data_IF_945708621649
#
_entry.id   IF_945708621649
#
_cell.length_a   1.000
_cell.length_b   1.000
_cell.length_c   1.000
_cell.angle_alpha   90.00
_cell.angle_beta   90.00
_cell.angle_gamma   90.00
#
_symmetry.space_group_name_H-M   'P 1'
#
loop_
_entity.id
_entity.type
_entity.pdbx_description
1 polymer ?
#
# COMPACT_ATOMS: atom_id res chain seq x y z
N UNK A 1 5.82 3.56 -16.65
CA UNK A 1 5.79 4.57 -15.73
C UNK A 1 5.45 5.55 -16.75
N UNK A 2 4.68 6.17 -16.22
CA UNK A 2 3.74 7.91 -16.55
C UNK A 2 4.41 8.91 -15.14
N UNK A 3 5.62 9.13 -15.68
CA UNK A 3 5.86 9.93 -15.33
C UNK A 3 6.57 10.95 -16.18
N UNK A 4 6.61 10.62 -17.38
CA UNK A 4 7.35 11.04 -18.68
C UNK A 4 6.95 10.71 -19.88
N UNK A 5 6.21 11.90 -20.25
CA UNK A 5 5.93 12.13 -21.82
C UNK A 5 6.73 12.49 -22.66
N UNK A 6 7.48 12.20 -23.46
CA UNK A 6 8.84 12.69 -24.03
C UNK A 6 10.10 12.68 -23.45
N UNK A 7 9.81 12.61 -21.96
CA UNK A 7 11.87 12.79 -21.01
C UNK A 7 11.18 14.09 -19.87
N UNK A 8 9.88 14.59 -20.35
CA UNK A 8 10.06 15.87 -19.48
C UNK A 8 8.87 14.90 -18.42
N UNK A 9 9.17 15.59 -16.63
CA UNK A 9 7.96 15.30 -15.52
C UNK A 9 6.94 16.18 -15.64
N UNK A 10 6.12 15.52 -15.71
CA UNK A 10 4.82 16.08 -15.86
C UNK A 10 3.98 16.97 -14.82
N UNK A 11 5.13 16.65 -13.89
CA UNK A 11 4.86 17.74 -12.58
C UNK A 11 6.01 18.97 -12.45
N UNK A 12 5.96 19.81 -12.02
CA UNK A 12 7.26 21.03 -11.84
C UNK A 12 7.78 20.35 -10.45
N UNK A 13 9.25 21.30 -10.66
CA UNK A 13 9.91 20.79 -9.84
C UNK A 13 9.85 20.63 -8.55
N UNK A 14 10.29 20.00 -7.65
CA UNK A 14 9.95 20.08 -5.81
C UNK A 14 8.86 19.62 -5.71
N UNK A 15 7.56 19.34 -6.41
CA UNK A 15 6.08 18.35 -6.63
C UNK A 15 7.28 16.49 -6.35
N UNK A 16 6.29 16.49 -5.05
CA UNK A 16 6.34 15.18 -4.33
C UNK A 16 4.88 14.23 -4.17
N UNK A 17 5.38 13.32 -4.37
CA UNK A 17 4.37 12.54 -3.83
C UNK A 17 4.26 12.24 -2.25
N UNK A 18 3.33 12.64 -2.09
CA UNK A 18 3.01 12.75 -0.11
C UNK A 18 1.51 12.73 -0.25
N UNK A 19 0.64 11.52 -0.55
CA UNK A 19 -0.64 11.19 -0.09
C UNK A 19 -0.92 11.48 1.48
N UNK A 20 -1.69 11.88 2.04
CA UNK A 20 -2.39 11.45 3.19
C UNK A 20 -3.00 9.88 3.03
N UNK A 21 -3.48 9.45 4.57
CA UNK A 21 -3.61 8.53 4.84
C UNK A 21 -5.39 8.53 3.62
N UNK A 22 -6.03 9.62 3.61
CA UNK A 22 -7.51 9.56 3.33
C UNK A 22 -6.78 9.33 1.50
N UNK A 23 -6.22 10.91 0.80
CA UNK A 23 -5.96 9.86 -0.15
C UNK A 23 -5.39 9.09 -1.08
N UNK A 24 -4.90 7.97 -0.33
CA UNK A 24 -4.40 6.56 -0.67
C UNK A 24 -5.60 5.65 -0.49
N UNK A 25 -6.24 5.65 0.56
CA UNK A 25 -7.39 4.94 0.52
C UNK A 25 -8.80 5.37 -0.34
N UNK A 26 -9.04 6.38 -0.17
CA UNK A 26 -9.99 7.31 -1.04
C UNK A 26 -10.46 7.48 -2.78
N UNK A 27 -8.85 8.09 -3.05
CA UNK A 27 -8.31 8.04 -4.47
C UNK A 27 -8.01 6.71 -5.21
N UNK A 28 -6.80 6.30 -4.29
CA UNK A 28 -5.79 5.43 -5.14
C UNK A 28 -6.07 3.93 -4.98
N UNK A 29 -6.64 3.57 -3.93
CA UNK A 29 -6.72 2.10 -3.48
C UNK A 29 -8.25 1.70 -3.93
N UNK A 30 -8.90 2.74 -3.38
CA UNK A 30 -10.34 2.68 -4.07
C UNK A 30 -10.72 2.81 -5.83
N UNK A 31 -10.05 3.58 -6.25
CA UNK A 31 -9.89 3.29 -7.65
C UNK A 31 -9.46 1.91 -8.24
N UNK A 32 -7.79 1.56 -7.29
CA UNK A 32 -7.67 0.63 -8.10
C UNK A 32 -8.13 -1.00 -8.26
N UNK A 33 -9.02 -0.73 -6.98
CA UNK A 33 -9.67 -2.13 -7.01
C UNK A 33 -10.94 -1.98 -7.76
N UNK A 34 -11.82 -0.86 -8.30
CA UNK A 34 -12.78 -0.53 -9.11
C UNK A 34 -11.97 -0.67 -10.60
N UNK A 35 -10.80 -0.65 -10.75
CA UNK A 35 -10.45 -0.68 -11.99
C UNK A 35 -10.84 0.60 -13.04
N UNK A 36 -11.13 1.68 -11.95
CA UNK A 36 -11.07 2.96 -12.61
C UNK A 36 -9.43 3.63 -13.04
N UNK A 37 -9.57 4.61 -13.80
CA UNK A 37 -8.26 5.57 -14.47
C UNK A 37 -7.89 6.14 -13.00
N UNK A 38 -6.21 5.96 -12.77
CA UNK A 38 -5.79 6.70 -11.59
C UNK A 38 -5.30 8.06 -12.95
N UNK A 39 -4.91 9.14 -12.68
CA UNK A 39 -4.63 10.26 -13.13
C UNK A 39 -2.85 10.07 -12.94
N UNK A 40 -2.07 10.16 -11.37
CA UNK A 40 -1.03 10.14 -11.50
C UNK A 40 -0.42 8.37 -10.51
N UNK A 41 -0.89 7.64 -11.64
CA UNK A 41 -0.68 6.07 -11.70
C UNK A 41 0.82 5.50 -11.15
N UNK A 42 1.15 6.07 -10.24
CA UNK A 42 2.70 6.25 -9.47
C UNK A 42 3.00 4.94 -8.92
N UNK A 43 1.83 3.73 -8.28
CA UNK A 43 2.55 3.15 -6.90
C UNK A 43 1.82 1.45 -7.97
N UNK A 44 3.00 0.96 -7.81
CA UNK A 44 3.58 -0.18 -8.53
C UNK A 44 2.34 -1.37 -7.74
N UNK A 45 2.39 -2.08 -9.03
CA UNK A 45 2.23 -3.58 -8.22
C UNK A 45 3.04 -4.55 -7.55
N UNK A 46 2.95 -5.18 -6.56
CA UNK A 46 4.02 -6.31 -6.42
C UNK A 46 3.22 -7.61 -5.37
N UNK A 47 4.06 -8.32 -5.73
CA UNK A 47 4.24 -9.32 -5.01
C UNK A 47 4.72 -9.64 -3.27
N UNK A 48 4.02 -9.21 -2.30
CA UNK A 48 4.22 -8.66 -0.91
C UNK A 48 5.39 -10.03 -0.55
N UNK A 49 5.23 -11.33 -0.60
CA UNK A 49 5.25 -12.80 0.20
C UNK A 49 6.97 -12.66 -0.51
N UNK A 50 6.98 -12.15 -2.03
CA UNK A 50 8.37 -12.59 -3.36
C UNK A 50 9.03 -10.91 -2.91
N UNK A 51 9.16 -10.27 -1.81
CA UNK A 51 9.80 -9.04 -2.24
C UNK A 51 10.43 -8.99 -0.68
N UNK A 52 11.92 -8.79 -0.21
CA UNK A 52 12.22 -7.98 1.12
C UNK A 52 12.22 -6.78 1.05
N UNK A 53 12.35 -6.37 2.14
CA UNK A 53 11.90 -5.02 2.35
C UNK A 53 13.25 -3.97 2.02
N UNK A 54 14.01 -4.41 1.69
CA UNK A 54 15.50 -3.85 1.18
C UNK A 54 15.16 -3.45 -0.20
N UNK A 55 14.53 -4.20 -1.51
CA UNK A 55 14.29 -4.15 -2.69
C UNK A 55 12.98 -3.27 -2.68
N UNK A 56 12.20 -3.02 -1.96
CA UNK A 56 10.79 -1.87 -1.95
C UNK A 56 11.48 -0.89 -2.87
N UNK A 57 12.60 -0.14 -1.92
CA UNK A 57 13.28 0.92 -2.61
C UNK A 57 13.44 1.19 -3.96
N UNK A 58 13.76 0.40 -4.81
CA UNK A 58 14.24 -0.23 -6.23
C UNK A 58 13.08 0.05 -6.74
N UNK A 59 12.05 -1.45 -6.35
CA UNK A 59 11.21 -1.66 -7.06
C UNK A 59 9.72 -0.66 -7.19
N UNK A 60 9.94 -0.05 -6.06
CA UNK A 60 9.07 0.99 -6.16
C UNK A 60 9.22 2.70 -6.33
N UNK A 61 10.10 3.02 -7.05
CA UNK A 61 11.10 4.12 -6.99
C UNK A 61 9.84 4.98 -7.66
N UNK A 62 9.41 6.55 -7.12
CA UNK A 62 8.46 7.54 -7.87
C UNK A 62 9.58 8.08 -8.15
N UNK A 63 9.88 8.87 -9.08
CA UNK A 63 10.58 9.67 -10.10
C UNK A 63 12.12 9.82 -9.74
N UNK A 64 12.83 10.71 -9.38
CA UNK A 64 14.56 10.54 -9.43
C UNK A 64 14.71 11.38 -7.89
N UNK A 65 14.00 11.88 -7.09
CA UNK A 65 14.04 12.62 -5.36
C UNK A 65 14.18 11.55 -4.46
N UNK A 66 14.76 12.24 -4.05
CA UNK A 66 15.26 11.29 -2.35
C UNK A 66 13.58 11.05 -1.90
N UNK A 67 13.72 9.59 -1.21
CA UNK A 67 12.15 9.28 -0.88
C UNK A 67 12.28 8.78 0.60
N UNK A 68 11.80 8.82 1.24
CA UNK A 68 12.07 7.86 2.92
C UNK A 68 10.55 6.76 2.67
N UNK A 69 9.59 6.77 1.88
CA UNK A 69 8.41 6.13 2.12
C UNK A 69 8.48 5.95 0.39
N UNK A 70 8.01 4.59 -0.04
CA UNK A 70 7.58 3.74 -1.12
C UNK A 70 5.98 2.97 -1.24
N UNK A 71 5.45 2.85 -1.91
CA UNK A 71 4.13 2.81 -1.82
C UNK A 71 3.99 1.93 -3.06
N UNK A 72 3.31 0.71 -3.04
CA UNK A 72 2.96 -0.33 -3.72
C UNK A 72 1.67 -0.76 -3.38
N UNK A 73 0.99 -1.34 -4.70
CA UNK A 73 -0.17 -2.22 -4.17
C UNK A 73 0.11 -3.92 -4.45
N UNK A 74 -0.38 -4.59 -3.46
CA UNK A 74 -0.02 -6.16 -3.11
C UNK A 74 -1.59 -6.57 -2.99
N UNK A 75 -1.80 -7.55 -3.77
CA UNK A 75 -2.86 -8.69 -3.36
C UNK A 75 -2.90 -9.14 -1.99
N UNK A 76 -4.01 -9.19 -1.14
CA UNK A 76 -3.92 -10.18 -0.11
C UNK A 76 -3.78 -11.60 -0.22
N UNK A 77 -2.55 -12.14 -0.36
CA UNK A 77 -2.39 -13.45 -0.18
C UNK A 77 -2.85 -14.08 1.27
N UNK A 78 -3.89 -15.11 1.09
CA UNK A 78 -4.10 -16.08 2.28
C UNK A 78 -3.19 -17.12 2.43
N UNK A 79 -2.39 -17.14 3.95
CA UNK A 79 -1.91 -18.15 4.65
C UNK A 79 -2.73 -19.31 4.33
N UNK A 80 -3.94 -19.53 4.31
CA UNK A 80 -4.74 -20.74 4.41
C UNK A 80 -6.34 -20.64 3.21
N UNK A 81 -5.86 -21.68 2.58
CA UNK A 81 -7.92 -21.12 1.43
C UNK A 81 -9.43 -20.82 1.68
N UNK A 82 -9.15 -21.21 3.32
CA UNK A 82 -10.06 -21.31 4.21
C UNK A 82 -9.68 -19.96 5.11
N UNK A 83 -8.54 -19.71 5.57
CA UNK A 83 -8.56 -18.67 6.76
C UNK A 83 -8.34 -17.44 6.28
N UNK A 84 -8.90 -16.35 7.25
CA UNK A 84 -8.26 -15.07 7.48
C UNK A 84 -7.12 -14.50 7.42
N UNK A 85 -6.17 -15.65 7.60
CA UNK A 85 -4.02 -15.23 8.01
C UNK A 85 -3.87 -15.31 6.78
N UNK A 86 -3.70 -13.42 6.96
CA UNK A 86 -2.69 -13.44 5.85
C UNK A 86 -1.09 -13.60 5.58
N UNK A 87 -0.94 -14.37 4.50
CA UNK A 87 0.85 -14.87 4.69
C UNK A 87 1.54 -13.18 4.45
N UNK A 88 2.53 -13.31 5.39
CA UNK A 88 3.20 -12.07 5.86
C UNK A 88 4.78 -12.93 5.60
N UNK A 89 4.97 -14.00 5.41
CA UNK A 89 6.69 -14.73 5.43
C UNK A 89 7.22 -14.18 3.72
N UNK A 90 8.52 -13.46 3.73
CA UNK A 90 9.50 -13.56 2.82
C UNK A 90 10.74 -14.62 2.92
N UNK A 91 11.45 -14.81 1.86
CA UNK A 91 12.29 -15.39 1.93
C UNK A 91 13.43 -15.26 2.94
N UNK A 92 14.15 -13.82 3.37
CA UNK A 92 14.62 -13.67 4.56
C UNK A 92 13.94 -13.59 6.00
N UNK A 93 12.58 -12.95 5.80
CA UNK A 93 11.76 -13.21 7.18
C UNK A 93 10.57 -13.16 6.96
N UNK A 94 9.82 -11.98 8.09
CA UNK A 94 7.99 -12.65 7.99
C UNK A 94 7.94 -11.02 8.97
N UNK A 95 6.62 -10.35 8.81
CA UNK A 95 6.10 -9.04 8.68
C UNK A 95 4.98 -9.67 10.21
N UNK A 96 5.13 -8.95 11.11
CA UNK A 96 4.63 -8.67 12.09
C UNK A 96 3.68 -7.40 12.64
N UNK A 97 2.06 -7.87 12.80
CA UNK A 97 1.27 -6.59 13.23
C UNK A 97 2.00 -6.00 14.30
N UNK A 98 1.15 -4.99 14.85
CA UNK A 98 2.11 -4.23 15.70
C UNK A 98 1.16 -3.50 16.10
N UNK A 99 0.50 -3.25 17.74
CA UNK A 99 -0.38 -2.05 17.85
C UNK A 99 -1.73 -2.72 17.27
N UNK A 100 -2.98 -0.98 17.65
CA UNK A 100 -4.02 -1.52 17.26
C UNK A 100 -4.30 -0.60 15.53
N UNK A 101 -5.30 -0.98 14.96
CA UNK A 101 -5.67 -0.80 13.68
C UNK A 101 -5.97 0.29 13.60
N UNK A 102 -5.65 1.62 12.98
CA UNK A 102 -6.29 2.71 13.03
C UNK A 102 -7.37 2.84 11.93
N UNK A 103 -8.48 3.52 12.44
CA UNK A 103 -9.22 3.82 11.73
C UNK A 103 -9.11 4.90 10.83
N UNK A 104 -9.65 5.11 9.94
CA UNK A 104 -9.14 6.29 8.43
C UNK A 104 -10.52 6.51 8.40
N UNK A 105 -10.54 8.00 8.23
CA UNK A 105 -12.49 9.05 8.28
C UNK A 105 -11.76 9.65 6.73
N UNK A 106 -12.84 9.81 5.90
CA UNK A 106 -13.37 10.92 4.78
C UNK A 106 -14.47 11.64 5.22
N UNK A 107 -13.81 12.77 6.18
CA UNK A 107 -15.08 13.46 6.92
C UNK A 107 -15.66 12.87 8.41
N UNK A 108 -16.77 12.40 8.45
CA UNK A 108 -17.94 11.66 9.19
C UNK A 108 -17.63 10.22 8.85
N UNK A 109 -17.22 9.95 7.49
CA UNK A 109 -17.36 8.44 7.01
C UNK A 109 -15.96 7.63 7.15
N UNK A 110 -16.50 6.45 7.94
CA UNK A 110 -15.23 5.82 7.87
C UNK A 110 -15.01 5.19 6.57
N UNK A 111 -13.45 5.03 6.34
CA UNK A 111 -13.44 4.52 4.90
C UNK A 111 -12.18 3.34 4.60
N UNK A 112 -12.14 3.02 5.68
CA UNK A 112 -11.20 2.12 5.88
C UNK A 112 -10.17 2.13 7.49
N UNK A 113 -8.94 1.10 7.22
CA UNK A 113 -8.19 0.32 8.49
C UNK A 113 -6.94 0.27 7.77
N UNK A 114 -6.21 1.33 8.85
CA UNK A 114 -4.57 1.26 8.61
C UNK A 114 -3.30 0.13 9.77
N UNK A 115 -3.02 -1.22 9.19
CA UNK A 115 -2.44 -1.46 10.02
C UNK A 115 -0.72 -1.56 10.22
N UNK A 116 -0.10 -1.89 11.54
CA UNK A 116 1.28 -1.72 11.28
C UNK A 116 2.02 -2.96 11.39
N UNK A 117 2.86 -3.00 10.64
CA UNK A 117 4.12 -4.31 10.34
C UNK A 117 4.93 -4.10 11.04
N UNK A 118 5.72 -4.86 11.34
CA UNK A 118 7.27 -4.47 11.32
C UNK A 118 7.86 -5.82 10.66
N UNK A 119 8.81 -5.71 10.39
CA UNK A 119 9.66 -6.82 9.51
C UNK A 119 10.50 -7.86 10.67
N UNK A 120 10.74 -8.81 10.76
CA UNK A 120 12.15 -9.43 11.05
C UNK A 120 12.46 -10.49 10.85
N UNK A 121 13.51 -10.47 10.28
CA UNK A 121 14.89 -11.18 9.77
C UNK A 121 14.80 -12.53 10.50
N UNK A 122 14.73 -13.53 9.59
CA UNK A 122 14.86 -14.71 10.13
C UNK A 122 13.40 -15.40 10.36
N UNK A 123 13.58 -16.92 10.78
CA UNK A 123 12.09 -17.75 10.79
C UNK A 123 11.51 -17.12 12.09
N UNK A 124 10.21 -17.41 11.79
CA UNK A 124 9.35 -17.09 13.02
C UNK A 124 9.16 -18.09 13.93
N UNK A 125 8.99 -18.67 15.23
CA UNK A 125 9.02 -16.91 16.03
C UNK A 125 10.30 -16.09 16.63
N UNK A 126 11.86 -16.64 16.30
CA UNK A 126 12.97 -16.48 16.53
C UNK A 126 13.52 -15.20 15.81
N UNK A 127 12.45 -14.47 14.83
CA UNK A 127 13.76 -13.47 13.96
C UNK A 127 13.42 -12.11 14.69
N UNK A 128 14.94 -11.56 14.27
CA UNK A 128 15.08 -10.07 14.64
C UNK A 128 14.32 -9.03 14.36
N UNK A 129 14.08 -8.33 15.31
CA UNK A 129 13.03 -7.11 14.61
C UNK A 129 14.24 -6.38 13.75
N UNK A 130 13.58 -5.89 12.72
CA UNK A 130 14.30 -4.61 12.26
C UNK A 130 13.88 -3.55 12.28
N UNK A 131 14.14 -2.41 11.39
CA UNK A 131 13.73 -0.82 11.47
C UNK A 131 12.94 -0.75 10.14
N UNK A 132 12.36 -1.66 9.73
CA UNK A 132 11.88 -1.90 8.38
C UNK A 132 10.19 -1.55 8.82
N UNK A 133 8.81 -0.95 8.46
CA UNK A 133 7.91 -0.30 8.69
C UNK A 133 6.85 -0.38 7.68
N UNK A 134 5.83 -1.21 8.07
CA UNK A 134 5.11 -0.95 6.74
C UNK A 134 3.69 -0.60 7.34
N UNK A 135 2.86 0.29 6.57
CA UNK A 135 1.17 0.79 6.68
C UNK A 135 0.49 0.04 5.45
N UNK A 136 -0.23 -1.05 6.45
CA UNK A 136 -1.12 -2.11 5.17
C UNK A 136 -2.48 -1.27 5.32
N UNK A 137 -2.96 -0.62 4.21
CA UNK A 137 -3.81 0.10 3.92
C UNK A 137 -5.48 -1.26 3.87
N UNK A 138 -6.46 -1.08 4.24
CA UNK A 138 -7.33 -1.65 3.53
C UNK A 138 -9.15 -0.80 3.78
N UNK A 139 -9.30 -1.23 2.39
CA UNK A 139 -10.99 -0.62 3.01
C UNK A 139 -11.83 -1.16 3.43
N UNK A 140 -12.42 -0.67 4.05
CA UNK A 140 -14.05 -1.43 4.21
C UNK A 140 -14.87 -2.48 3.55
N UNK A 141 -15.09 -3.02 3.53
CA UNK A 141 -15.83 -4.41 2.94
C UNK A 141 -17.34 -3.63 2.56
N UNK A 142 -17.90 -2.67 3.32
CA UNK A 142 -19.35 -1.88 3.43
C UNK A 142 -19.19 -0.96 2.55
N UNK A 143 -18.01 -0.13 1.85
CA UNK A 143 -18.09 0.75 0.41
C UNK A 143 -18.54 0.48 -0.87
N UNK A 144 -19.45 -0.89 -0.75
CA UNK A 144 -20.61 -0.61 -1.95
C UNK A 144 -20.87 0.84 -1.79
N UNK A 145 -20.16 1.71 -2.66
CA UNK A 145 -21.73 3.17 -2.75
C UNK A 145 -23.07 2.46 -3.48
N UNK A 146 -24.16 2.49 -3.07
CA UNK A 146 -25.27 2.30 -3.84
C UNK A 146 -25.44 3.47 -4.79
N UNK A 147 -25.12 2.57 -6.14
CA UNK A 147 -25.43 3.19 -7.11
C UNK A 147 -26.85 3.55 -7.62
N UNK A 148 -26.69 5.28 -7.12
CA UNK A 148 -27.78 6.10 -7.53
C UNK A 148 -27.50 6.06 -9.40
N UNK A 149 -28.10 5.82 -10.00
CA UNK A 149 -28.35 5.47 -11.03
C UNK A 149 -29.85 6.59 -11.28
N UNK A 150 -29.69 7.64 -11.80
CA UNK A 150 -29.90 8.93 -11.87
C UNK A 150 -31.85 8.30 -12.86
N UNK A 151 -32.55 8.83 -11.91
CA UNK A 151 -34.12 9.03 -13.42
C UNK A 151 -34.07 10.02 -14.23
#
# INVERSE_FOLDING_TARGET
>A
MNLSINGQSQVPPGFRFHPTEEELLHYYLRKKVAYEKIDLDVIREVDLNKLEPWDIQEKCRIGSTPQNDWYFFSHKDKKYPTGTRTNRATAAGFWKATGRDKIIYSGCRRIGLRKTLVFYKGRAPHGLKSDWIMHEYRLDDNNQEPNMSGK
#
